data_IF_852073411060
#
_entry.id   IF_852073411060
#
_cell.length_a   1.000
_cell.length_b   1.000
_cell.length_c   1.000
_cell.angle_alpha   90.00
_cell.angle_beta   90.00
_cell.angle_gamma   90.00
#
_symmetry.space_group_name_H-M   'P 1'
#
loop_
_entity.id
_entity.type
_entity.pdbx_description
1 polymer ?
#
# COMPACT_ATOMS: atom_id res chain seq x y z
N UNK A 1 4.95 12.37 6.65
CA UNK A 1 4.10 13.47 6.11
C UNK A 1 2.74 13.68 6.93
N UNK A 2 2.37 14.47 6.97
CA UNK A 2 0.93 15.22 8.08
C UNK A 2 -0.56 14.19 7.00
N UNK A 3 -1.31 14.55 7.83
CA UNK A 3 -2.60 14.22 7.01
C UNK A 3 -3.33 14.83 6.18
N UNK A 4 -2.92 16.32 5.99
CA UNK A 4 -3.25 16.59 5.17
C UNK A 4 -2.85 16.84 3.61
N UNK A 5 -0.98 16.49 3.68
CA UNK A 5 0.18 16.33 2.96
C UNK A 5 -0.43 14.84 2.25
N UNK A 6 -1.14 13.96 3.06
CA UNK A 6 -1.18 12.65 2.28
C UNK A 6 -3.00 12.52 1.73
N UNK A 7 -4.07 13.26 2.07
CA UNK A 7 -5.02 13.70 1.85
C UNK A 7 -4.82 14.53 0.01
N UNK A 8 -4.21 15.35 0.15
CA UNK A 8 -3.74 16.29 -1.22
C UNK A 8 -3.31 14.98 -2.28
N UNK A 9 -2.50 14.03 -1.68
CA UNK A 9 -1.62 13.48 -2.72
C UNK A 9 -2.98 12.35 -3.42
N UNK A 10 -3.43 11.76 -2.65
CA UNK A 10 -4.41 10.56 -2.36
C UNK A 10 -5.31 11.71 -3.96
N UNK A 11 -6.15 12.69 -3.45
CA UNK A 11 -6.51 13.47 -4.42
C UNK A 11 -5.62 13.78 -5.53
N UNK A 12 -4.75 14.36 -5.82
CA UNK A 12 -4.12 14.49 -7.07
C UNK A 12 -3.68 12.89 -7.77
N UNK A 13 -3.63 11.64 -7.03
CA UNK A 13 -3.19 10.23 -7.71
C UNK A 13 -4.49 9.67 -8.64
N UNK A 14 -5.49 9.98 -8.13
CA UNK A 14 -6.98 10.22 -8.40
C UNK A 14 -7.45 8.98 -8.79
N UNK A 15 -6.62 7.99 -8.15
CA UNK A 15 -7.02 6.36 -8.14
C UNK A 15 -6.33 5.91 -6.94
N UNK A 16 -6.74 4.70 -5.90
CA UNK A 16 -5.90 3.90 -5.04
C UNK A 16 -6.23 2.39 -5.30
N UNK A 17 -5.32 1.87 -5.54
CA UNK A 17 -5.00 0.18 -5.82
C UNK A 17 -5.30 -0.42 -4.31
N UNK A 18 -6.39 -1.42 -4.65
CA UNK A 18 -6.79 -2.27 -3.35
C UNK A 18 -5.65 -3.64 -3.77
N UNK A 19 -5.36 -4.01 -3.06
CA UNK A 19 -3.93 -5.37 -3.25
C UNK A 19 -4.38 -6.77 -2.21
N UNK A 20 -5.61 -7.34 -2.61
CA UNK A 20 -5.55 -8.63 -1.82
C UNK A 20 -5.28 -10.33 -2.52
N UNK A 21 -3.85 -10.30 -2.02
CA UNK A 21 -3.73 -11.65 -2.80
C UNK A 21 -2.75 -12.77 -1.26
N UNK A 22 -3.40 -13.77 -1.70
CA UNK A 22 -2.70 -14.71 -1.21
C UNK A 22 -1.40 -14.89 -0.81
N UNK A 23 -0.42 -14.94 -1.73
CA UNK A 23 1.05 -15.57 -1.98
C UNK A 23 1.85 -13.77 -1.91
N UNK A 24 3.08 -13.93 -0.31
CA UNK A 24 3.43 -12.54 0.25
C UNK A 24 4.31 -12.05 -1.43
N UNK A 25 4.96 -13.14 -1.94
CA UNK A 25 5.89 -12.74 -2.75
C UNK A 25 5.47 -12.44 -4.21
N UNK A 26 4.03 -12.57 -4.99
CA UNK A 26 3.60 -11.51 -5.63
C UNK A 26 2.86 -10.40 -5.52
N UNK A 27 2.64 -9.69 -4.11
CA UNK A 27 2.92 -8.17 -3.59
C UNK A 27 3.38 -7.56 -4.39
N UNK A 28 4.67 -7.46 -3.98
CA UNK A 28 5.40 -6.84 -4.38
C UNK A 28 5.88 -6.86 -5.63
N UNK A 29 5.92 -7.93 -6.64
CA UNK A 29 5.76 -7.60 -8.09
C UNK A 29 4.38 -6.88 -8.58
N UNK A 30 3.43 -7.31 -8.00
CA UNK A 30 2.24 -6.41 -8.68
C UNK A 30 2.12 -4.87 -8.05
N UNK A 31 2.76 -4.73 -7.03
CA UNK A 31 2.98 -3.08 -6.56
C UNK A 31 4.16 -2.16 -7.47
N UNK A 32 5.30 -2.96 -7.87
CA UNK A 32 6.33 -2.43 -8.77
C UNK A 32 5.76 -2.30 -9.94
N UNK A 33 4.82 -3.02 -10.76
CA UNK A 33 4.00 -3.18 -12.14
C UNK A 33 3.45 -1.72 -12.00
N UNK A 34 2.52 -2.03 -10.96
CA UNK A 34 1.12 -0.88 -10.78
C UNK A 34 1.92 0.78 -10.49
N UNK A 35 3.28 0.73 -9.61
CA UNK A 35 4.43 2.21 -9.35
C UNK A 35 5.35 2.25 -10.84
N UNK A 36 5.57 1.29 -11.63
CA UNK A 36 5.94 1.75 -13.09
C UNK A 36 4.84 2.69 -14.09
N UNK A 37 3.54 1.17 -13.90
CA UNK A 37 2.72 2.43 -14.33
C UNK A 37 2.05 3.25 -13.96
N UNK A 38 2.40 4.14 -13.38
CA UNK A 38 2.45 5.56 -12.73
C UNK A 38 1.30 5.88 -11.83
N UNK A 39 0.98 4.59 -10.98
CA UNK A 39 -0.22 4.74 -9.75
C UNK A 39 0.95 5.45 -8.91
N UNK A 40 0.78 6.06 -7.92
CA UNK A 40 1.12 6.64 -6.94
C UNK A 40 0.83 6.60 -5.21
N UNK A 41 -0.61 5.74 -4.89
CA UNK A 41 -1.11 5.03 -3.86
C UNK A 41 -1.37 3.84 -4.15
N UNK A 42 -1.29 2.97 -2.85
CA UNK A 42 -1.79 1.29 -2.75
C UNK A 42 -2.75 1.27 -1.38
N UNK A 43 -3.11 0.57 -1.02
CA UNK A 43 -3.75 -0.19 0.28
C UNK A 43 -3.69 -1.23 -0.14
N UNK A 44 -2.86 -2.29 1.05
CA UNK A 44 -2.26 -3.52 1.23
C UNK A 44 -3.36 -4.14 2.33
N UNK A 45 -4.68 -4.81 1.83
CA UNK A 45 -5.29 -5.33 2.89
C UNK A 45 -4.62 -6.18 3.99
N UNK A 46 -4.88 -6.37 5.00
CA UNK A 46 -4.41 -7.24 6.48
C UNK A 46 -5.02 -8.69 6.55
N UNK A 47 -6.03 -8.84 5.09
CA UNK A 47 -5.79 -10.19 4.91
C UNK A 47 -5.13 -10.73 3.91
N UNK A 48 -3.84 -10.21 3.31
CA UNK A 48 -2.40 -10.56 2.96
C UNK A 48 -2.27 -11.23 4.03
N UNK A 49 -1.21 -12.63 3.47
CA UNK A 49 -0.28 -13.43 4.99
C UNK A 49 1.15 -12.21 4.70
N UNK A 50 1.20 -11.74 5.96
CA UNK A 50 2.47 -10.94 5.97
C UNK A 50 2.43 -9.87 5.47
N UNK A 51 0.96 -8.93 5.25
CA UNK A 51 0.47 -8.17 5.22
C UNK A 51 1.67 -6.90 5.65
N UNK A 52 2.14 -6.55 6.78
CA UNK A 52 3.14 -5.81 7.30
C UNK A 52 4.80 -6.16 7.23
N UNK A 53 5.02 -7.13 6.66
CA UNK A 53 6.58 -7.48 6.16
C UNK A 53 6.54 -6.76 4.83
N UNK A 54 5.43 -6.99 4.35
CA UNK A 54 5.20 -7.24 2.88
C UNK A 54 5.22 -5.48 2.39
N UNK A 55 4.28 -4.42 2.86
CA UNK A 55 4.64 -3.29 3.08
C UNK A 55 5.90 -2.77 3.34
N UNK A 56 6.38 -3.37 4.41
CA UNK A 56 7.84 -3.04 4.61
C UNK A 56 8.82 -3.41 3.62
N UNK A 57 8.73 -4.04 2.48
CA UNK A 57 9.34 -4.71 1.23
C UNK A 57 9.54 -3.79 0.52
N UNK A 58 7.99 -3.21 0.33
CA UNK A 58 7.79 -2.23 -0.66
C UNK A 58 8.24 -1.05 -0.54
N UNK A 59 7.98 -0.52 1.00
CA UNK A 59 8.97 0.91 1.14
C UNK A 59 10.16 1.31 0.44
N UNK A 60 11.18 0.01 0.19
CA UNK A 60 12.27 0.09 -0.06
C UNK A 60 12.45 0.20 -1.83
N UNK A 61 11.39 -0.37 -2.15
CA UNK A 61 11.33 -0.69 -3.85
C UNK A 61 10.35 0.19 -4.65
N UNK A 62 9.53 1.22 -4.30
CA UNK A 62 8.64 1.38 -4.64
C UNK A 62 8.55 3.08 -3.69
N UNK A 63 9.86 4.13 -4.45
CA UNK A 63 9.97 5.54 -3.86
C UNK A 63 9.12 6.42 -4.43
N UNK A 64 8.38 7.15 -3.45
CA UNK A 64 7.55 8.15 -3.44
C UNK A 64 6.04 7.56 -3.49
N UNK A 65 5.52 6.34 -3.20
CA UNK A 65 4.18 6.00 -3.17
C UNK A 65 3.70 5.89 -1.65
N UNK A 66 2.54 6.12 -1.66
CA UNK A 66 2.09 5.99 -0.61
C UNK A 66 1.16 4.90 -0.26
N UNK A 67 1.47 4.17 0.58
CA UNK A 67 1.59 2.65 0.73
C UNK A 67 0.20 2.97 2.73
N UNK A 68 -0.82 2.25 2.21
CA UNK A 68 -2.34 2.31 3.21
C UNK A 68 -1.96 1.12 3.48
N UNK A 69 -3.02 1.09 4.43
CA UNK A 69 -3.12 -0.48 5.33
C UNK A 69 -4.83 -0.57 4.88
N UNK A 70 -5.48 -1.93 4.77
CA UNK A 70 -6.67 -2.23 4.76
C UNK A 70 -7.10 -3.06 5.04
N UNK A 71 -8.41 -3.40 5.47
CA UNK A 71 -8.95 -4.30 6.83
C UNK A 71 -8.57 -4.15 7.93
N UNK A 72 -8.45 -3.12 8.63
CA UNK A 72 -7.77 -3.09 9.62
C UNK A 72 -9.21 -2.65 11.02
N UNK A 73 -9.09 -4.26 11.48
CA UNK A 73 -10.29 -4.54 12.37
C UNK A 73 -10.31 -4.51 14.22
N UNK A 74 -9.02 -4.38 14.77
CA UNK A 74 -8.56 -4.46 15.94
C UNK A 74 -7.51 -2.95 16.01
N UNK A 75 -7.12 -2.89 17.44
CA UNK A 75 -6.31 -1.71 17.98
C UNK A 75 -5.03 -2.25 17.73
N UNK A 76 -4.44 -3.36 17.75
CA UNK A 76 -3.60 -3.96 17.18
C UNK A 76 -2.72 -3.90 16.17
N UNK A 77 -3.80 -4.22 14.73
CA UNK A 77 -3.42 -3.88 14.08
C UNK A 77 -3.48 -2.48 13.34
N UNK A 78 -4.00 -1.40 14.05
CA UNK A 78 -4.34 0.17 13.78
C UNK A 78 -3.00 0.59 14.53
N UNK A 79 -2.13 0.07 15.14
CA UNK A 79 -1.02 0.55 15.93
C UNK A 79 0.15 0.71 15.16
#
# INVERSE_FOLDING_TARGET
MDKREVINALVEAGAIGIIRVQERERVARIVEALHRGGLRCIEVTMTVPGAIDAMEDLCGRTEGMIIGAGTVLDGPTAR
#
